data_IF_833563797313
#
_entry.id   IF_833563797313
#
_cell.length_a   1.000
_cell.length_b   1.000
_cell.length_c   1.000
_cell.angle_alpha   90.00
_cell.angle_beta   90.00
_cell.angle_gamma   90.00
#
_symmetry.space_group_name_H-M   'P 1'
#
loop_
_entity.id
_entity.type
_entity.pdbx_description
1 polymer ?
#
# COMPACT_ATOMS: atom_id res chain seq x y z
N UNK A 1 14.34 -13.60 15.36
CA UNK A 1 12.93 -13.89 14.97
C UNK A 1 12.47 -13.84 13.72
N UNK A 2 12.67 -12.95 12.71
CA UNK A 2 12.19 -13.18 11.51
C UNK A 2 12.75 -14.90 10.89
N UNK A 3 14.10 -15.41 10.75
CA UNK A 3 13.82 -16.70 10.18
C UNK A 3 12.82 -17.83 11.08
N UNK A 4 12.64 -17.64 12.16
CA UNK A 4 11.86 -18.80 12.70
C UNK A 4 10.64 -18.26 12.40
N UNK A 5 9.82 -17.54 12.08
CA UNK A 5 8.59 -17.23 10.96
C UNK A 5 8.75 -17.70 9.60
N UNK A 6 9.30 -17.20 9.00
CA UNK A 6 9.72 -17.85 7.72
C UNK A 6 10.13 -19.12 7.84
N UNK A 7 10.99 -19.91 8.65
CA UNK A 7 10.91 -21.74 8.90
C UNK A 7 9.61 -22.47 8.77
N UNK A 8 8.66 -21.65 9.82
CA UNK A 8 7.55 -22.18 10.57
C UNK A 8 6.63 -22.34 8.89
N UNK A 9 6.91 -21.29 8.10
CA UNK A 9 5.63 -21.20 7.02
C UNK A 9 6.30 -21.75 6.02
N UNK A 10 7.61 -22.12 5.74
CA UNK A 10 8.05 -23.08 4.91
C UNK A 10 7.87 -24.57 5.25
N UNK A 11 7.94 -25.13 6.38
CA UNK A 11 7.09 -26.06 6.75
C UNK A 11 5.50 -26.20 7.10
N UNK A 12 4.86 -25.49 6.95
CA UNK A 12 3.10 -25.47 6.73
C UNK A 12 2.91 -25.85 5.51
N UNK A 13 3.48 -25.03 4.23
CA UNK A 13 3.71 -25.18 3.17
C UNK A 13 4.41 -26.74 2.48
N UNK A 14 4.96 -27.17 3.38
CA UNK A 14 5.48 -28.47 3.24
C UNK A 14 4.70 -29.85 3.73
N UNK A 15 3.98 -29.46 4.83
CA UNK A 15 2.97 -30.42 5.00
C UNK A 15 1.69 -30.57 4.41
N UNK A 16 1.19 -29.12 3.71
CA UNK A 16 0.20 -28.88 2.82
C UNK A 16 0.39 -29.94 1.87
N UNK A 17 1.28 -29.25 1.18
CA UNK A 17 1.81 -30.43 -0.53
C UNK A 17 1.95 -32.04 0.32
N UNK A 18 2.54 -32.22 1.14
CA UNK A 18 2.38 -33.93 0.93
C UNK A 18 1.35 -34.50 1.41
N UNK A 19 0.32 -33.61 2.52
CA UNK A 19 -1.39 -33.93 2.67
C UNK A 19 -1.44 -34.38 1.09
N UNK A 20 -1.82 -33.49 0.23
CA UNK A 20 -2.12 -33.14 -1.41
C UNK A 20 -1.86 -34.50 -2.04
N UNK A 21 0.04 -34.59 -1.89
CA UNK A 21 0.56 -35.96 -2.42
C UNK A 21 -0.25 -37.04 -2.27
N UNK A 22 -0.53 -37.14 -0.39
CA UNK A 22 -1.49 -38.17 -0.20
C UNK A 22 -2.42 -38.64 -0.29
N UNK A 23 -3.36 -37.64 -1.22
CA UNK A 23 -4.99 -37.69 -1.58
C UNK A 23 -4.04 -38.09 -3.31
N UNK A 24 -3.72 -37.82 -4.34
CA UNK A 24 -3.25 -37.86 -5.54
C UNK A 24 -2.57 -39.03 -5.48
N UNK A 25 -1.78 -39.82 -4.47
CA UNK A 25 -1.51 -41.82 -4.52
C UNK A 25 -2.19 -41.84 -4.79
N UNK A 26 -3.50 -42.44 -5.77
CA UNK A 26 -4.81 -42.74 -6.04
C UNK A 26 -4.81 -43.94 -6.25
N UNK A 27 -4.69 -44.83 -5.88
CA UNK A 27 -4.38 -46.73 -6.42
C UNK A 27 -5.41 -47.43 -5.46
N UNK A 28 -4.37 -47.34 -4.15
CA UNK A 28 -4.88 -48.47 -3.26
C UNK A 28 -5.67 -47.92 -2.04
N UNK A 29 -5.70 -47.14 -1.89
CA UNK A 29 -7.09 -46.54 -0.24
C UNK A 29 -7.78 -46.74 -0.56
N UNK A 30 -9.44 -47.59 -0.68
CA UNK A 30 -10.86 -48.04 -0.67
C UNK A 30 -11.40 -47.33 0.90
N UNK A 31 -12.72 -46.36 0.49
CA UNK A 31 -13.92 -46.83 1.56
C UNK A 31 -13.83 -46.32 2.31
N UNK A 32 -12.45 -45.99 3.27
CA UNK A 32 -12.15 -45.20 4.47
C UNK A 32 -11.59 -43.56 3.98
N UNK A 33 -12.04 -43.43 3.54
CA UNK A 33 -11.90 -41.95 2.77
C UNK A 33 -12.81 -40.73 3.47
N UNK A 34 -14.14 -41.45 3.58
CA UNK A 34 -15.09 -39.88 4.43
C UNK A 34 -14.85 -40.02 6.10
N UNK A 35 -14.01 -40.33 6.57
CA UNK A 35 -13.37 -40.45 8.05
C UNK A 35 -12.47 -39.82 8.15
N UNK A 36 -11.25 -39.67 7.32
CA UNK A 36 -10.32 -38.83 7.84
C UNK A 36 -10.29 -37.88 7.58
N UNK A 37 -11.51 -37.56 6.24
CA UNK A 37 -10.86 -36.00 5.48
C UNK A 37 -11.84 -35.05 6.32
N UNK A 38 -12.79 -36.01 6.86
CA UNK A 38 -13.86 -35.46 7.99
C UNK A 38 -13.17 -34.77 9.49
N UNK A 39 -12.52 -35.90 10.08
CA UNK A 39 -11.86 -35.37 11.10
C UNK A 39 -10.75 -34.78 10.92
N UNK A 40 -9.98 -34.32 9.70
CA UNK A 40 -8.93 -33.29 9.67
C UNK A 40 -9.60 -31.95 9.74
N UNK A 41 -10.87 -32.04 8.81
CA UNK A 41 -11.26 -30.57 8.74
C UNK A 41 -12.17 -30.17 10.40
N UNK A 42 -12.44 -30.76 11.16
CA UNK A 42 -12.64 -30.15 12.34
C UNK A 42 -11.35 -30.18 13.39
N UNK A 43 -10.73 -31.12 12.95
CA UNK A 43 -9.36 -30.30 13.78
C UNK A 43 -8.97 -28.72 12.71
N UNK A 44 -8.88 -28.63 11.88
CA UNK A 44 -8.86 -26.97 10.96
C UNK A 44 -9.64 -26.03 11.73
N UNK A 45 -11.20 -26.59 12.01
CA UNK A 45 -11.80 -25.55 12.23
C UNK A 45 -11.74 -25.25 14.26
N UNK A 46 -10.85 -26.17 15.26
CA UNK A 46 -11.19 -25.89 15.78
C UNK A 46 -9.63 -25.16 16.51
N UNK A 47 -8.93 -25.01 15.52
CA UNK A 47 -7.98 -24.56 15.53
C UNK A 47 -7.62 -22.54 15.06
N UNK A 48 -9.34 -22.30 14.32
CA UNK A 48 -9.18 -21.25 14.33
C UNK A 48 -10.49 -20.19 15.48
N UNK A 49 -10.40 -21.46 16.31
CA UNK A 49 -11.00 -20.62 17.78
C UNK A 49 -9.79 -20.16 18.44
N UNK A 50 -9.72 -18.74 18.62
CA UNK A 50 -8.88 -18.19 19.44
C UNK A 50 -9.13 -18.50 20.80
N UNK A 51 -9.48 -19.30 21.63
CA UNK A 51 -8.48 -19.84 22.99
C UNK A 51 -7.88 -18.56 23.71
N UNK A 52 -8.09 -17.33 24.34
CA UNK A 52 -7.49 -16.54 24.81
C UNK A 52 -8.24 -15.19 24.30
N UNK A 53 -8.48 -14.16 25.40
CA UNK A 53 -8.92 -13.09 25.07
C UNK A 53 -7.49 -12.60 24.69
N UNK A 54 -8.37 -11.70 23.46
CA UNK A 54 -6.85 -10.73 22.91
C UNK A 54 -6.46 -10.20 23.98
N UNK A 55 -4.93 -9.98 23.39
CA UNK A 55 -4.02 -8.58 24.39
C UNK A 55 -4.80 -7.63 24.55
N UNK A 56 -5.10 -6.95 25.50
CA UNK A 56 -5.58 -5.54 25.38
C UNK A 56 -3.76 -5.25 24.71
N UNK A 57 -4.02 -4.50 23.57
CA UNK A 57 -2.96 -3.48 22.79
C UNK A 57 -3.27 -2.13 23.97
N UNK A 58 -2.16 -2.28 24.73
CA UNK A 58 -2.35 -0.87 25.69
C UNK A 58 -2.55 0.02 24.67
N UNK A 59 -4.16 0.48 24.81
CA UNK A 59 -4.52 1.87 23.95
C UNK A 59 -3.07 3.17 24.75
N UNK A 60 -2.24 3.16 22.99
CA UNK A 60 -1.55 4.17 23.46
C UNK A 60 -2.19 5.51 23.96
N UNK A 61 -1.55 5.66 25.10
CA UNK A 61 -2.18 7.17 25.40
C UNK A 61 -2.42 8.01 24.40
N UNK A 62 -3.37 9.04 24.61
CA UNK A 62 -3.44 10.22 23.76
C UNK A 62 -2.45 11.05 23.44
N UNK A 63 -1.11 11.47 24.33
CA UNK A 63 -0.21 11.72 24.90
C UNK A 63 0.97 11.35 24.09
N UNK A 64 0.50 9.73 24.04
CA UNK A 64 1.90 9.41 23.68
C UNK A 64 1.81 8.92 21.71
N UNK A 65 0.60 9.21 21.30
CA UNK A 65 0.33 8.91 20.33
C UNK A 65 0.32 10.77 19.78
N UNK A 66 0.10 11.21 20.27
CA UNK A 66 0.86 12.92 19.69
C UNK A 66 1.85 12.88 20.03
N UNK A 67 3.04 12.39 20.98
CA UNK A 67 4.11 13.15 21.10
C UNK A 67 4.55 12.15 19.74
N UNK A 68 4.46 11.08 19.01
CA UNK A 68 4.79 10.29 17.88
C UNK A 68 4.69 11.34 16.61
N UNK A 69 3.40 12.00 16.58
CA UNK A 69 2.95 12.70 16.14
C UNK A 69 3.71 13.83 15.37
N UNK A 70 4.49 14.71 16.87
CA UNK A 70 5.20 15.74 16.26
C UNK A 70 6.63 15.29 16.08
N UNK A 71 7.10 14.06 16.76
CA UNK A 71 8.76 13.87 16.25
C UNK A 71 8.52 13.30 15.01
N UNK A 72 7.23 12.80 14.15
CA UNK A 72 7.28 12.25 12.59
C UNK A 72 6.72 12.64 11.81
N UNK A 73 5.83 13.55 12.58
CA UNK A 73 4.53 14.04 11.16
C UNK A 73 4.53 15.18 10.91
N UNK A 74 4.71 15.84 12.35
CA UNK A 74 4.57 17.50 12.50
C UNK A 74 5.85 18.26 11.43
N UNK A 75 5.59 18.76 10.80
CA UNK A 75 6.36 19.21 9.51
C UNK A 75 7.83 20.03 10.72
N UNK A 76 8.84 19.98 10.35
CA UNK A 76 9.99 20.55 11.06
C UNK A 76 10.50 21.94 10.27
N UNK A 77 9.39 22.34 11.25
CA UNK A 77 9.89 24.13 10.61
C UNK A 77 11.43 24.56 10.57
N UNK A 78 11.89 24.38 9.36
CA UNK A 78 13.13 24.66 9.20
C UNK A 78 13.10 26.36 8.23
N UNK A 79 13.30 26.78 8.55
CA UNK A 79 13.63 28.00 7.46
C UNK A 79 15.43 27.80 7.74
N UNK A 80 14.99 28.49 5.61
CA UNK A 80 16.58 28.52 5.38
C UNK A 80 17.53 27.51 4.98
N UNK A 81 17.36 27.24 4.00
CA UNK A 81 18.69 27.33 2.99
C UNK A 81 18.19 27.87 1.52
N UNK A 82 18.43 29.56 1.48
CA UNK A 82 18.41 30.28 -0.05
C UNK A 82 19.26 29.87 -1.22
N UNK A 83 19.10 29.88 -2.55
CA UNK A 83 19.61 29.72 -3.51
C UNK A 83 19.97 28.69 -4.02
N UNK A 84 18.77 28.40 -5.12
CA UNK A 84 18.85 29.27 -6.88
C UNK A 84 17.09 30.23 -7.12
N UNK A 85 17.57 31.18 -7.65
CA UNK A 85 16.96 32.31 -7.73
C UNK A 85 15.87 31.67 -9.76
N UNK A 86 14.76 31.26 -9.37
CA UNK A 86 14.42 31.37 -11.07
C UNK A 86 12.76 31.70 -10.76
N UNK A 87 12.34 33.04 -11.37
CA UNK A 87 11.29 33.69 -11.39
C UNK A 87 9.96 32.74 -11.50
N UNK A 88 9.21 32.33 -10.57
CA UNK A 88 7.66 31.41 -11.02
C UNK A 88 6.76 32.58 -10.20
N UNK A 89 6.35 32.72 -11.33
CA UNK A 89 4.71 33.46 -10.81
C UNK A 89 4.14 32.27 -9.83
N UNK A 90 3.41 32.69 -9.61
CA UNK A 90 2.21 32.27 -8.25
C UNK A 90 1.49 31.63 -8.86
N UNK A 91 1.99 30.47 -9.66
CA UNK A 91 0.82 29.66 -10.66
C UNK A 91 0.28 28.74 -9.79
N UNK A 92 -0.59 28.65 -9.40
CA UNK A 92 -1.23 27.29 -8.22
C UNK A 92 -1.46 26.17 -8.99
N UNK A 93 -1.42 25.09 -8.98
CA UNK A 93 -1.26 23.99 -9.70
C UNK A 93 -2.49 23.33 -10.32
N UNK A 94 -2.76 24.35 -11.77
CA UNK A 94 -3.94 23.78 -12.43
C UNK A 94 -3.77 22.87 -13.45
N UNK A 95 -4.82 22.42 -13.51
CA UNK A 95 -4.41 20.95 -14.61
C UNK A 95 -5.97 21.45 -15.64
N UNK A 96 -6.17 20.99 -16.96
CA UNK A 96 -6.84 21.47 -17.39
C UNK A 96 -7.53 19.73 -18.14
N UNK A 97 -8.40 19.32 -18.82
CA UNK A 97 -9.17 18.07 -19.15
C UNK A 97 -8.14 17.58 -20.45
N UNK A 98 -7.53 18.46 -21.24
CA UNK A 98 -6.49 18.49 -22.22
C UNK A 98 -5.58 17.12 -21.72
N UNK A 99 -4.84 17.81 -21.19
CA UNK A 99 -3.28 17.49 -20.38
C UNK A 99 -3.74 16.34 -19.47
N UNK A 100 -5.10 15.87 -18.67
CA UNK A 100 -5.91 15.07 -18.21
C UNK A 100 -5.76 13.53 -18.81
N UNK A 101 -6.40 13.88 -20.03
CA UNK A 101 -6.32 12.95 -20.86
C UNK A 101 -5.28 12.42 -21.83
N UNK A 102 -3.73 12.90 -21.32
CA UNK A 102 -2.73 12.43 -21.75
C UNK A 102 -2.03 11.11 -20.44
N UNK A 103 -2.58 11.17 -19.64
CA UNK A 103 -2.02 10.74 -18.48
C UNK A 103 -2.44 9.10 -18.45
N UNK A 104 -1.66 8.34 -17.91
CA UNK A 104 -1.86 7.30 -18.13
C UNK A 104 -1.33 6.14 -17.02
N UNK A 105 -2.11 5.20 -17.17
CA UNK A 105 -1.24 4.19 -15.85
C UNK A 105 0.53 3.97 -16.47
N UNK A 106 1.22 3.78 -15.34
CA UNK A 106 2.55 3.06 -16.00
C UNK A 106 3.92 4.58 -15.80
N UNK A 107 3.33 6.11 -15.98
CA UNK A 107 3.66 6.94 -16.32
C UNK A 107 4.16 7.58 -15.04
N UNK A 108 5.70 8.15 -15.34
CA UNK A 108 6.57 8.14 -13.72
C UNK A 108 5.93 9.79 -13.63
N UNK A 109 6.31 10.28 -12.43
CA UNK A 109 6.28 11.45 -12.08
C UNK A 109 6.53 12.87 -13.00
N UNK A 110 8.24 12.72 -13.07
CA UNK A 110 8.59 13.44 -14.01
C UNK A 110 7.74 13.85 -15.60
N UNK A 111 7.24 12.34 -16.19
CA UNK A 111 6.25 12.33 -17.88
C UNK A 111 5.14 13.00 -17.25
N UNK A 112 4.93 13.10 -15.78
CA UNK A 112 3.25 13.54 -15.49
C UNK A 112 3.31 15.30 -15.51
N UNK A 113 4.43 15.50 -14.78
CA UNK A 113 4.52 17.15 -14.72
C UNK A 113 4.81 17.70 -15.52
N UNK A 114 5.59 16.95 -16.14
CA UNK A 114 5.83 17.61 -18.18
C UNK A 114 4.78 17.73 -19.05
N UNK A 115 3.68 16.84 -18.67
CA UNK A 115 2.27 16.87 -19.47
C UNK A 115 1.52 18.14 -18.71
N UNK A 116 1.19 18.24 -17.47
CA UNK A 116 0.83 19.60 -16.88
C UNK A 116 1.10 20.88 -16.86
N UNK A 117 2.75 20.89 -16.74
CA UNK A 117 3.92 22.00 -16.99
C UNK A 117 3.99 22.47 -15.46
N UNK A 118 3.39 21.38 -14.50
CA UNK A 118 3.99 22.13 -13.03
C UNK A 118 3.54 21.00 -11.86
N UNK A 119 4.20 20.98 -10.99
CA UNK A 119 4.19 20.07 -9.95
C UNK A 119 3.02 19.90 -9.18
N UNK A 120 2.62 19.15 -8.58
CA UNK A 120 1.48 18.51 -7.85
C UNK A 120 1.63 18.70 -6.24
N UNK A 121 1.04 19.01 -5.33
CA UNK A 121 0.71 19.47 -4.14
C UNK A 121 0.85 17.80 -3.68
N UNK A 122 1.75 17.41 -2.50
CA UNK A 122 1.85 16.00 -1.89
C UNK A 122 0.58 15.78 -1.34
N UNK A 123 -0.30 14.87 -1.39
CA UNK A 123 -1.59 15.15 -0.86
C UNK A 123 -1.46 13.84 0.26
N UNK A 124 -0.84 12.46 -0.10
CA UNK A 124 -0.63 10.99 0.59
C UNK A 124 0.48 10.67 0.67
N UNK A 125 0.96 9.92 1.55
CA UNK A 125 2.04 8.82 1.08
C UNK A 125 2.02 7.86 2.37
N UNK A 126 2.03 6.87 1.47
CA UNK A 126 1.89 5.59 2.73
C UNK A 126 3.07 4.41 2.12
N UNK A 127 3.68 4.61 3.31
CA UNK A 127 5.16 3.46 2.83
C UNK A 127 4.34 2.18 3.72
N UNK A 128 4.51 0.88 2.72
CA UNK A 128 4.33 -0.70 3.49
C UNK A 128 5.51 -1.21 2.79
N UNK A 129 6.05 -2.86 3.71
CA UNK A 129 6.83 -3.42 3.37
C UNK A 129 7.84 -3.80 1.94
N UNK A 130 6.91 -3.68 0.75
CA UNK A 130 7.28 -3.64 -0.55
C UNK A 130 6.79 -2.28 -1.16
N UNK A 131 6.25 -2.00 -1.01
CA UNK A 131 5.54 -0.49 -1.78
C UNK A 131 5.10 0.38 -1.14
N UNK A 132 5.62 1.82 -1.56
CA UNK A 132 5.45 2.69 -1.42
C UNK A 132 4.22 3.47 -2.45
N UNK A 133 3.28 4.19 -1.61
CA UNK A 133 2.15 4.35 -2.06
C UNK A 133 1.80 6.24 -2.03
N UNK A 134 2.52 7.15 -3.44
CA UNK A 134 1.94 8.28 -2.85
C UNK A 134 1.31 9.08 -4.02
N UNK A 135 0.15 10.14 -3.31
CA UNK A 135 -0.88 10.59 -4.17
C UNK A 135 -0.69 12.53 -4.36
N UNK A 136 -0.62 12.64 -5.70
CA UNK A 136 -0.42 14.55 -5.64
C UNK A 136 -1.53 14.98 -6.39
N UNK A 137 -1.84 15.96 -6.22
CA UNK A 137 -2.91 16.89 -6.29
C UNK A 137 -2.93 17.72 -7.14
N UNK A 138 -3.66 18.16 -8.02
CA UNK A 138 -3.63 19.09 -8.70
C UNK A 138 -5.17 20.05 -8.76
N UNK A 139 -5.23 21.35 -7.75
CA UNK A 139 -6.18 21.60 -7.61
C UNK A 139 -6.51 23.24 -7.87
N UNK A 140 -7.86 22.99 -9.42
CA UNK A 140 -8.16 24.61 -9.92
C UNK A 140 -8.56 25.46 -8.71
N UNK A 141 -8.51 26.81 -8.93
CA UNK A 141 -8.99 27.87 -8.47
C UNK A 141 -10.78 27.94 -8.30
N UNK A 142 -11.75 26.68 -9.33
CA UNK A 142 -12.75 26.73 -9.68
C UNK A 142 -13.39 25.52 -8.65
N UNK A 143 -12.33 25.25 -7.92
CA UNK A 143 -12.55 23.62 -7.64
C UNK A 143 -12.33 22.40 -7.91
N UNK A 144 -12.56 22.17 -9.59
CA UNK A 144 -11.72 21.05 -10.07
C UNK A 144 -10.40 20.64 -9.78
N UNK A 145 -9.90 19.49 -9.89
CA UNK A 145 -8.99 18.77 -9.87
C UNK A 145 -8.58 17.58 -9.92
N UNK A 146 -7.54 17.25 -10.10
CA UNK A 146 -6.83 16.02 -10.66
C UNK A 146 -6.12 15.20 -9.47
N UNK A 147 -6.61 14.37 -9.41
CA UNK A 147 -5.59 13.16 -7.94
C UNK A 147 -5.37 12.11 -8.46
N UNK A 148 -3.70 12.08 -8.83
CA UNK A 148 -3.04 11.02 -9.29
C UNK A 148 -2.01 9.94 -8.13
N UNK A 149 -2.47 8.70 -8.25
CA UNK A 149 -1.47 8.05 -7.04
C UNK A 149 -0.43 6.74 -8.24
N UNK A 150 0.31 6.73 -7.53
CA UNK A 150 1.79 6.13 -7.49
C UNK A 150 2.03 5.47 -7.07
N UNK A 151 2.59 4.50 -7.77
CA UNK A 151 3.46 2.76 -6.58
C UNK A 151 4.91 3.43 -7.21
N UNK A 152 5.26 2.59 -5.88
CA UNK A 152 7.02 2.11 -5.88
C UNK A 152 7.11 1.14 -5.60
N UNK A 153 7.38 -0.22 -6.47
CA UNK A 153 7.16 -1.69 -6.02
C UNK A 153 9.05 -1.47 -5.02
N UNK A 154 10.03 -0.88 -4.52
CA UNK A 154 10.88 -0.63 -4.20
C UNK A 154 11.88 -0.55 -5.50
N UNK A 155 11.58 0.34 -6.83
CA UNK A 155 12.16 0.28 -7.73
C UNK A 155 13.17 1.51 -7.67
N UNK A 156 12.54 2.70 -6.55
CA UNK A 156 12.89 3.87 -7.01
C UNK A 156 12.07 4.79 -8.22
N UNK A 157 11.37 4.10 -8.86
CA UNK A 157 11.01 5.49 -9.92
C UNK A 157 9.43 4.67 -9.69
N UNK A 158 8.60 5.74 -8.53
CA UNK A 158 7.22 5.80 -8.65
C UNK A 158 6.23 5.79 -9.86
N UNK A 159 5.30 5.04 -10.29
CA UNK A 159 4.68 4.71 -11.03
C UNK A 159 3.04 5.27 -11.16
N UNK A 160 2.51 5.44 -12.34
CA UNK A 160 1.02 6.50 -12.02
C UNK A 160 0.42 4.90 -12.07
N UNK A 161 -0.74 4.24 -10.79
CA UNK A 161 -1.28 2.77 -10.71
C UNK A 161 -3.01 3.47 -10.36
N UNK A 162 -3.58 4.86 -10.23
CA UNK A 162 -4.58 5.14 -10.50
C UNK A 162 -4.80 6.69 -10.53
N UNK A 163 -6.05 7.04 -11.27
CA UNK A 163 -6.09 8.13 -11.15
C UNK A 163 -7.57 8.91 -10.83
N UNK A 164 -8.11 10.18 -10.41
CA UNK A 164 -9.36 10.57 -10.03
C UNK A 164 -9.27 11.93 -10.84
N UNK A 165 -9.67 12.21 -11.77
CA UNK A 165 -10.23 13.63 -12.10
C UNK A 165 -11.94 14.05 -11.61
N UNK A 166 -12.32 15.59 -11.20
CA UNK A 166 -13.16 15.84 -10.75
C UNK A 166 -13.20 17.07 -11.35
N UNK A 167 -14.33 17.60 -11.91
CA UNK A 167 -14.92 18.65 -12.66
C UNK A 167 -14.52 19.32 -13.70
N UNK A 168 -13.24 18.86 -14.60
CA UNK A 168 -12.08 19.09 -15.70
C UNK A 168 -12.64 19.65 -16.50
N UNK A 169 -12.73 21.08 -16.97
CA UNK A 169 -13.16 21.71 -18.27
C UNK A 169 -11.80 21.48 -19.38
#
# INVERSE_FOLDING_TARGET
MFYLFVGLFIITIALGILTIFFLFKWEKYGSKRLSITALALVVSVLILIPLGKAPVVDEMSEEEANQWYEDNIAPKSTEETASVAQEVKENKPTISKAEADQIHVGMTYEEVVSIIGQEGTLDNETKMSHTTLTSYKWKNEDGSYAAIFFSDKNTGVPKVKDFIFSNLK
#
